data_IF_451813204459
#
_entry.id   IF_451813204459
#
_cell.length_a   1.000
_cell.length_b   1.000
_cell.length_c   1.000
_cell.angle_alpha   90.00
_cell.angle_beta   90.00
_cell.angle_gamma   90.00
#
_symmetry.space_group_name_H-M   'P 1'
#
loop_
_entity.id
_entity.type
_entity.pdbx_description
1 polymer ?
#
# COMPACT_ATOMS: atom_id res chain seq x y z
N UNK A 1 -61.39 -1.04 -52.16
CA UNK A 1 -62.12 -1.55 -50.73
C UNK A 1 -61.55 -2.94 -50.41
N UNK A 2 -60.87 -3.42 -49.48
CA UNK A 2 -60.24 -4.46 -48.76
C UNK A 2 -59.89 -5.70 -49.41
N UNK A 3 -58.43 -5.88 -49.03
CA UNK A 3 -57.91 -6.27 -47.52
C UNK A 3 -56.70 -7.07 -47.31
N UNK A 4 -55.93 -6.66 -46.71
CA UNK A 4 -54.85 -6.67 -46.23
C UNK A 4 -54.54 -8.58 -46.26
N UNK A 5 -53.74 -9.21 -46.81
CA UNK A 5 -52.81 -10.52 -46.04
C UNK A 5 -51.50 -10.60 -46.32
N UNK A 6 -50.46 -10.04 -45.34
CA UNK A 6 -48.95 -10.33 -45.26
C UNK A 6 -48.63 -10.53 -44.11
N UNK A 7 -48.24 -12.00 -43.93
CA UNK A 7 -48.01 -12.62 -42.42
C UNK A 7 -46.81 -11.94 -42.47
N UNK A 8 -46.22 -10.86 -41.21
CA UNK A 8 -44.64 -10.48 -39.88
C UNK A 8 -44.68 -12.00 -39.20
N UNK A 9 -43.59 -12.23 -39.51
CA UNK A 9 -43.07 -13.48 -38.76
C UNK A 9 -42.41 -12.56 -37.58
N UNK A 10 -42.69 -12.34 -36.86
CA UNK A 10 -41.81 -11.72 -35.47
C UNK A 10 -41.15 -12.70 -34.94
N UNK A 11 -39.44 -12.37 -35.67
CA UNK A 11 -39.15 -12.94 -34.54
C UNK A 11 -38.52 -12.58 -33.30
N UNK A 12 -39.13 -12.92 -32.20
CA UNK A 12 -38.25 -12.05 -31.29
C UNK A 12 -36.98 -12.62 -30.79
N UNK A 13 -35.97 -12.16 -31.10
CA UNK A 13 -34.66 -11.99 -30.30
C UNK A 13 -34.81 -11.88 -29.11
N UNK A 14 -34.65 -12.52 -27.86
CA UNK A 14 -34.52 -12.64 -26.86
C UNK A 14 -32.90 -12.35 -26.34
N UNK A 15 -32.95 -11.06 -26.42
CA UNK A 15 -31.24 -10.72 -25.69
C UNK A 15 -31.25 -10.64 -23.93
N UNK A 16 -30.74 -11.60 -23.94
CA UNK A 16 -30.61 -12.31 -22.53
C UNK A 16 -29.46 -11.51 -22.26
N UNK A 17 -29.50 -10.35 -21.56
CA UNK A 17 -28.50 -9.46 -21.17
C UNK A 17 -28.38 -10.02 -19.45
N UNK A 18 -27.26 -10.71 -19.27
CA UNK A 18 -26.58 -11.10 -18.60
C UNK A 18 -26.06 -9.88 -18.18
N UNK A 19 -26.48 -9.70 -16.86
CA UNK A 19 -25.87 -8.78 -15.76
C UNK A 19 -24.76 -9.64 -15.31
N UNK A 20 -23.64 -9.27 -16.05
CA UNK A 20 -22.49 -9.24 -15.40
C UNK A 20 -22.36 -8.78 -14.40
N UNK A 21 -22.15 -9.16 -12.85
CA UNK A 21 -22.31 -8.58 -12.07
C UNK A 21 -20.84 -8.29 -11.93
N UNK A 22 -20.06 -6.85 -12.09
CA UNK A 22 -18.56 -6.19 -11.85
C UNK A 22 -18.49 -6.07 -10.64
N UNK A 23 -18.36 -7.16 -9.97
CA UNK A 23 -17.30 -7.84 -8.62
C UNK A 23 -16.41 -7.66 -9.45
N UNK A 24 -15.07 -6.91 -8.90
CA UNK A 24 -13.94 -7.10 -9.55
C UNK A 24 -13.64 -9.23 -8.74
N UNK A 25 -13.54 -9.75 -9.97
CA UNK A 25 -13.19 -11.18 -9.03
C UNK A 25 -11.46 -11.24 -8.98
N UNK A 26 -11.68 -11.92 -7.81
CA UNK A 26 -9.89 -12.25 -7.65
C UNK A 26 -9.94 -13.29 -8.31
N UNK A 27 -8.49 -13.13 -8.97
CA UNK A 27 -7.81 -14.43 -10.11
C UNK A 27 -7.90 -15.33 -9.45
N UNK A 28 -7.49 -16.22 -10.01
CA UNK A 28 -7.15 -17.77 -9.52
C UNK A 28 -5.75 -17.62 -9.13
N UNK A 29 -4.99 -18.63 -8.37
CA UNK A 29 -4.15 -18.76 -7.83
C UNK A 29 -2.97 -18.89 -9.03
N UNK A 30 -2.74 -19.25 -10.22
CA UNK A 30 -2.29 -19.57 -11.16
C UNK A 30 -2.42 -18.36 -12.17
N UNK A 31 -3.21 -17.44 -12.47
CA UNK A 31 -3.55 -16.27 -12.95
C UNK A 31 -2.92 -15.18 -11.91
N UNK A 32 -2.67 -14.96 -11.06
CA UNK A 32 -2.18 -14.36 -9.94
C UNK A 32 -0.47 -14.77 -10.25
N UNK A 33 -0.26 -15.94 -10.01
CA UNK A 33 1.20 -16.24 -10.29
C UNK A 33 2.10 -16.03 -11.67
N UNK A 34 1.12 -16.11 -12.43
CA UNK A 34 1.76 -15.53 -13.88
C UNK A 34 1.65 -13.80 -14.29
N UNK A 35 0.88 -12.85 -13.29
CA UNK A 35 1.01 -11.71 -13.46
C UNK A 35 2.03 -11.24 -12.57
N UNK A 36 2.04 -12.00 -11.65
CA UNK A 36 2.95 -11.21 -10.53
C UNK A 36 4.97 -11.60 -10.88
N UNK A 37 5.22 -13.34 -11.55
CA UNK A 37 5.93 -13.51 -12.24
C UNK A 37 6.43 -12.36 -13.30
N UNK A 38 5.36 -12.08 -13.91
CA UNK A 38 5.47 -11.09 -15.33
C UNK A 38 6.00 -9.92 -14.57
N UNK A 39 5.18 -9.03 -13.82
CA UNK A 39 5.29 -7.94 -12.86
C UNK A 39 7.29 -7.64 -12.08
N UNK A 40 7.71 -9.07 -12.02
CA UNK A 40 9.40 -9.09 -11.12
C UNK A 40 9.88 -8.87 -12.30
N UNK A 41 9.58 -10.04 -13.37
CA UNK A 41 10.39 -10.01 -14.50
C UNK A 41 10.67 -8.37 -15.17
N UNK A 42 9.55 -7.50 -15.36
CA UNK A 42 9.54 -6.35 -15.87
C UNK A 42 10.25 -5.18 -15.30
N UNK A 43 10.02 -5.55 -13.85
CA UNK A 43 10.78 -4.37 -12.63
C UNK A 43 12.39 -4.90 -12.46
N UNK A 44 12.74 -6.41 -12.67
CA UNK A 44 14.29 -6.60 -12.48
C UNK A 44 14.31 -6.28 -13.84
N UNK A 45 14.29 -6.21 -14.89
CA UNK A 45 14.60 -5.75 -16.61
C UNK A 45 14.65 -4.49 -17.11
N UNK A 46 13.73 -3.62 -16.57
CA UNK A 46 13.60 -2.27 -17.06
C UNK A 46 13.47 -1.17 -16.07
N UNK A 47 13.03 -1.79 -14.71
CA UNK A 47 12.83 -0.14 -14.06
C UNK A 47 14.43 -0.43 -13.22
N UNK A 48 14.67 -1.95 -12.41
CA UNK A 48 16.37 -1.96 -11.77
C UNK A 48 17.34 -1.11 -12.43
N UNK A 49 18.07 -1.03 -13.38
CA UNK A 49 18.87 -1.08 -13.89
C UNK A 49 18.78 0.75 -14.15
N UNK A 50 17.84 1.36 -14.11
CA UNK A 50 17.64 2.60 -14.37
C UNK A 50 17.52 3.15 -13.10
N UNK A 51 17.26 2.48 -11.72
CA UNK A 51 17.59 2.65 -10.93
C UNK A 51 18.66 2.76 -9.65
N UNK A 52 19.57 1.71 -10.48
CA UNK A 52 20.73 1.37 -10.38
C UNK A 52 22.03 2.63 -10.90
N UNK A 53 21.59 3.09 -11.96
CA UNK A 53 21.67 4.48 -12.26
C UNK A 53 21.50 5.76 -11.60
N UNK A 54 20.52 5.98 -11.42
CA UNK A 54 19.63 7.03 -10.76
C UNK A 54 20.60 7.26 -9.12
N UNK A 55 21.02 5.90 -8.67
CA UNK A 55 20.87 6.37 -6.96
C UNK A 55 22.93 5.82 -7.48
N UNK A 56 23.61 5.62 -8.61
CA UNK A 56 25.04 5.42 -8.60
C UNK A 56 25.59 4.04 -7.83
N UNK A 57 24.73 2.86 -7.65
CA UNK A 57 25.41 2.12 -6.38
C UNK A 57 25.44 0.93 -8.22
N UNK A 58 26.87 0.28 -8.22
CA UNK A 58 27.10 -0.21 -9.18
C UNK A 58 27.00 -1.82 -8.87
N UNK A 59 27.09 -2.40 -7.81
CA UNK A 59 26.52 -3.56 -7.26
C UNK A 59 25.72 -3.53 -6.03
N UNK A 60 24.71 -4.60 -6.34
CA UNK A 60 23.63 -4.43 -5.12
C UNK A 60 23.99 -5.93 -4.81
N UNK A 61 24.14 -6.29 -3.82
CA UNK A 61 24.72 -7.15 -3.05
C UNK A 61 23.52 -7.69 -2.54
N UNK A 62 22.61 -8.72 -1.91
CA UNK A 62 21.61 -9.48 -1.18
C UNK A 62 21.95 -10.40 -0.72
N UNK A 63 21.67 -10.57 0.23
CA UNK A 63 22.41 -12.07 1.31
C UNK A 63 20.83 -12.63 1.92
N UNK A 64 21.17 -13.40 1.56
CA UNK A 64 19.49 -14.06 2.71
C UNK A 64 19.42 -15.61 2.69
N UNK A 65 18.33 -16.06 3.93
CA UNK A 65 18.46 -17.36 4.15
C UNK A 65 16.92 -17.46 4.27
N UNK A 66 16.26 -19.33 4.22
CA UNK A 66 15.22 -19.31 4.16
C UNK A 66 14.92 -19.62 6.03
N UNK A 67 13.77 -18.44 5.92
CA UNK A 67 12.89 -18.20 6.80
C UNK A 67 13.42 -16.82 7.80
N UNK A 68 14.43 -16.29 6.83
CA UNK A 68 15.21 -14.91 7.79
C UNK A 68 15.38 -14.19 6.03
N UNK A 69 14.36 -14.36 5.41
CA UNK A 69 14.12 -13.26 4.00
C UNK A 69 14.27 -11.72 4.32
N UNK A 70 15.66 -11.02 3.86
CA UNK A 70 15.35 -9.81 3.83
C UNK A 70 14.29 -9.07 3.40
N UNK A 71 13.57 -8.12 3.59
CA UNK A 71 12.12 -7.45 3.10
C UNK A 71 12.68 -7.15 2.07
N UNK A 72 13.58 -6.66 0.86
CA UNK A 72 13.43 -6.32 -0.22
C UNK A 72 13.67 -7.83 -1.09
N UNK A 73 14.23 -8.70 -0.60
CA UNK A 73 14.21 -10.09 -1.73
C UNK A 73 13.08 -10.85 -1.46
N UNK A 74 12.19 -10.73 -0.71
CA UNK A 74 10.70 -11.23 -0.32
C UNK A 74 9.81 -11.09 -1.98
N UNK A 75 10.37 -9.27 -2.17
CA UNK A 75 9.72 -8.50 -3.10
C UNK A 75 10.40 -9.22 -4.81
N UNK A 76 10.84 -10.05 -4.52
CA UNK A 76 11.73 -10.47 -6.10
C UNK A 76 11.84 -11.82 -6.52
N UNK A 77 11.06 -12.42 -5.17
CA UNK A 77 11.20 -14.10 -5.48
C UNK A 77 10.12 -14.56 -6.33
N UNK A 78 10.21 -15.28 -6.99
CA UNK A 78 9.03 -15.68 -7.85
C UNK A 78 7.69 -16.32 -7.26
N UNK A 79 6.39 -15.95 -7.88
CA UNK A 79 5.44 -16.43 -7.27
C UNK A 79 5.17 -17.87 -6.25
N UNK A 80 5.82 -18.53 -7.09
CA UNK A 80 5.44 -20.04 -6.47
C UNK A 80 6.90 -20.12 -5.09
N UNK A 81 7.61 -19.15 -5.17
CA UNK A 81 8.39 -19.54 -3.95
C UNK A 81 7.90 -18.49 -2.97
N UNK A 82 7.48 -19.54 -1.76
CA UNK A 82 6.70 -18.49 -0.57
C UNK A 82 8.02 -18.07 0.35
N UNK A 83 8.88 -18.94 0.35
CA UNK A 83 10.30 -18.20 1.16
C UNK A 83 11.69 -18.71 0.15
N UNK A 84 12.98 -17.80 0.60
CA UNK A 84 13.76 -18.00 0.24
C UNK A 84 14.27 -19.73 -0.12
N UNK A 85 15.50 -20.20 -0.75
CA UNK A 85 15.75 -21.54 -0.89
C UNK A 85 17.29 -21.96 -0.23
N UNK A 86 17.35 -22.32 0.96
CA UNK A 86 18.65 -22.06 1.50
C UNK A 86 19.35 -20.39 1.73
N UNK A 87 20.78 -20.49 1.54
CA UNK A 87 21.20 -19.23 1.83
C UNK A 87 21.38 -18.65 -0.09
N UNK A 88 20.10 -17.65 -0.44
CA UNK A 88 20.18 -17.19 -1.34
C UNK A 88 20.65 -15.55 -1.28
N UNK A 89 21.75 -15.30 -2.48
CA UNK A 89 22.70 -14.38 -2.32
C UNK A 89 21.98 -13.74 -4.45
N UNK A 90 21.40 -12.76 -4.30
CA UNK A 90 21.26 -11.97 -5.68
C UNK A 90 22.26 -10.81 -5.33
N UNK A 91 22.52 -10.99 -6.74
CA UNK A 91 23.78 -9.80 -7.13
C UNK A 91 23.40 -8.93 -8.36
N UNK A 92 23.14 -8.06 -8.36
CA UNK A 92 23.25 -7.32 -9.45
C UNK A 92 24.17 -6.08 -9.68
N UNK A 93 24.53 -6.11 -11.11
CA UNK A 93 25.67 -5.26 -11.56
C UNK A 93 25.26 -4.45 -12.68
N UNK A 94 25.34 -3.34 -12.28
CA UNK A 94 25.32 -1.84 -13.45
C UNK A 94 26.48 -1.19 -13.53
N UNK A 95 27.09 -1.13 -14.98
CA UNK A 95 28.26 -0.03 -15.34
C UNK A 95 27.52 1.18 -15.93
N UNK A 96 27.70 2.21 -15.66
CA UNK A 96 27.23 3.42 -15.98
C UNK A 96 27.47 3.97 -17.36
N UNK A 97 28.83 3.44 -17.87
CA UNK A 97 29.73 3.69 -19.11
C UNK A 97 29.24 3.04 -20.41
N UNK A 98 28.92 1.86 -19.60
CA UNK A 98 28.83 0.74 -20.68
C UNK A 98 27.43 0.26 -20.92
N UNK A 99 26.40 0.51 -20.13
CA UNK A 99 25.33 0.47 -19.81
C UNK A 99 25.03 -1.21 -19.99
N UNK A 100 26.19 -1.77 -19.09
CA UNK A 100 26.04 -3.44 -19.01
C UNK A 100 25.20 -3.62 -17.84
N UNK A 101 24.46 -4.27 -17.91
CA UNK A 101 23.26 -4.79 -16.83
C UNK A 101 23.53 -6.44 -16.27
N UNK A 102 23.93 -6.71 -15.42
CA UNK A 102 23.93 -8.54 -14.97
C UNK A 102 22.82 -8.77 -13.62
N UNK A 103 22.34 -10.15 -13.88
CA UNK A 103 21.32 -10.15 -12.73
C UNK A 103 21.98 -11.89 -12.70
N UNK A 104 22.45 -12.20 -11.60
CA UNK A 104 22.83 -13.35 -10.80
C UNK A 104 22.14 -13.75 -9.68
N UNK A 105 22.13 -14.82 -9.33
CA UNK A 105 21.80 -15.66 -8.29
C UNK A 105 22.98 -16.44 -7.99
N UNK A 106 23.98 -16.17 -6.61
CA UNK A 106 24.97 -17.47 -5.92
C UNK A 106 24.13 -18.06 -5.51
N UNK A 107 23.12 -19.03 -6.10
CA UNK A 107 22.89 -19.93 -5.62
C UNK A 107 22.60 -21.25 -6.24
N UNK A 108 21.93 -22.27 -5.93
CA UNK A 108 21.77 -23.60 -6.74
C UNK A 108 21.16 -23.55 -8.18
N UNK A 109 20.10 -22.87 -7.94
CA UNK A 109 18.91 -22.67 -9.12
C UNK A 109 18.77 -21.01 -9.41
N UNK A 110 17.81 -21.48 -10.77
CA UNK A 110 17.42 -19.51 -11.21
C UNK A 110 16.35 -19.73 -9.97
N UNK A 111 16.71 -17.77 -9.76
CA UNK A 111 15.40 -17.38 -9.22
C UNK A 111 14.68 -17.20 -10.35
N UNK A 112 13.66 -17.34 -10.42
CA UNK A 112 12.35 -16.96 -11.19
C UNK A 112 13.42 -17.32 -12.77
N UNK A 113 12.53 -16.88 -13.65
CA UNK A 113 13.03 -16.57 -15.20
C UNK A 113 14.50 -15.65 -15.68
N UNK A 114 14.01 -14.97 -14.59
CA UNK A 114 15.28 -13.38 -14.86
C UNK A 114 16.54 -13.47 -14.38
N UNK A 115 17.06 -14.20 -13.17
CA UNK A 115 18.05 -14.55 -12.34
C UNK A 115 18.27 -15.49 -12.62
N UNK A 116 19.59 -15.82 -13.45
CA UNK A 116 20.14 -16.80 -13.04
C UNK A 116 21.21 -17.03 -12.11
N UNK A 117 21.37 -18.66 -12.09
CA UNK A 117 21.94 -19.13 -11.07
C UNK A 117 23.49 -19.01 -11.76
N UNK A 118 24.56 -18.55 -10.99
CA UNK A 118 25.83 -18.01 -11.05
C UNK A 118 27.02 -18.89 -10.23
N UNK A 119 26.38 -20.37 -9.35
CA UNK A 119 27.31 -20.98 -8.41
C UNK A 119 27.93 -22.22 -8.66
N UNK A 120 28.69 -21.87 -9.55
CA UNK A 120 29.60 -23.40 -9.74
C UNK A 120 30.17 -24.14 -8.54
N UNK A 121 29.62 -25.04 -8.60
CA UNK A 121 30.18 -25.86 -6.89
C UNK A 121 31.40 -26.06 -7.60
N UNK A 122 31.59 -26.81 -8.48
CA UNK A 122 32.71 -27.78 -8.81
C UNK A 122 33.66 -26.84 -8.66
N UNK A 123 33.89 -25.47 -9.47
CA UNK A 123 34.63 -24.48 -9.28
C UNK A 123 35.16 -24.10 -8.26
N UNK A 124 34.14 -23.84 -7.07
CA UNK A 124 33.71 -23.06 -5.94
C UNK A 124 32.69 -23.92 -4.99
N UNK A 125 33.60 -24.65 -4.25
CA UNK A 125 32.94 -25.75 -3.47
C UNK A 125 32.14 -24.48 -2.22
N UNK A 126 32.75 -23.62 -2.05
CA UNK A 126 32.40 -22.63 -0.93
C UNK A 126 31.16 -21.59 -1.55
N UNK A 127 30.30 -21.41 -1.29
CA UNK A 127 29.57 -20.04 -1.96
C UNK A 127 29.70 -18.85 -2.14
N UNK A 128 30.54 -18.66 -0.93
CA UNK A 128 31.01 -17.40 -0.79
C UNK A 128 31.68 -17.29 -1.53
N UNK A 129 33.02 -17.45 -1.96
CA UNK A 129 33.58 -17.42 -3.18
C UNK A 129 33.39 -17.51 -4.41
N UNK A 130 32.49 -18.30 -4.78
CA UNK A 130 31.60 -17.60 -5.82
C UNK A 130 31.09 -16.41 -6.25
N UNK A 131 30.60 -15.87 -4.77
CA UNK A 131 29.71 -14.19 -4.85
C UNK A 131 31.28 -13.56 -4.76
N UNK A 132 32.70 -13.98 -4.64
CA UNK A 132 33.33 -13.05 -4.65
C UNK A 132 34.36 -13.24 -5.75
N UNK A 133 34.29 -14.28 -6.67
CA UNK A 133 34.62 -14.50 -7.94
C UNK A 133 33.74 -12.89 -8.73
N UNK A 134 32.28 -13.49 -8.51
CA UNK A 134 31.42 -12.36 -9.28
C UNK A 134 32.01 -10.64 -8.93
N UNK A 135 32.50 -10.16 -7.42
CA UNK A 135 32.76 -8.97 -7.23
C UNK A 135 34.00 -8.94 -7.70
N UNK A 136 35.15 -9.57 -7.78
CA UNK A 136 36.09 -9.85 -9.02
C UNK A 136 36.61 -9.74 -10.22
N UNK A 137 35.48 -10.63 -10.62
CA UNK A 137 35.06 -9.89 -12.19
C UNK A 137 34.87 -8.44 -12.77
N UNK A 138 33.66 -7.89 -11.74
CA UNK A 138 33.22 -6.87 -11.99
C UNK A 138 33.27 -5.82 -11.57
N UNK A 139 34.79 -5.83 -10.81
CA UNK A 139 35.61 -4.31 -10.24
C UNK A 139 34.63 -3.31 -9.53
N UNK A 140 33.49 -3.15 -9.26
CA UNK A 140 32.54 -2.27 -9.32
C UNK A 140 33.24 -1.19 -8.24
N UNK A 141 33.02 0.23 -8.15
CA UNK A 141 33.11 1.44 -7.19
C UNK A 141 32.76 1.50 -6.14
N UNK A 142 31.13 1.22 -6.82
CA UNK A 142 30.08 0.97 -5.13
C UNK A 142 29.44 -0.27 -4.80
N UNK A 143 30.14 -0.87 -3.79
CA UNK A 143 28.84 -2.36 -3.35
C UNK A 143 27.95 -1.86 -2.39
N UNK A 144 26.62 -1.90 -2.52
CA UNK A 144 25.44 -1.69 -2.24
C UNK A 144 24.65 -2.99 -1.09
N UNK A 145 24.52 -3.13 0.16
CA UNK A 145 24.49 -3.50 0.93
C UNK A 145 22.79 -3.25 1.56
N UNK A 146 22.37 -3.82 1.97
CA UNK A 146 20.82 -3.88 2.67
C UNK A 146 21.29 -3.37 4.49
N UNK A 147 21.68 -1.90 4.44
CA UNK A 147 22.06 -1.63 5.64
C UNK A 147 21.23 -0.33 5.57
N UNK A 148 20.32 0.08 7.05
CA UNK A 148 19.71 1.57 6.82
C UNK A 148 19.70 1.96 8.47
N UNK A 149 19.95 3.29 8.68
CA UNK A 149 19.24 3.74 9.98
C UNK A 149 17.40 3.87 9.80
N UNK A 150 17.18 4.62 9.13
CA UNK A 150 15.72 5.55 8.79
C UNK A 150 14.60 4.22 8.09
N UNK A 151 15.30 3.26 7.34
CA UNK A 151 14.19 2.24 6.64
C UNK A 151 14.42 0.75 7.10
N UNK A 152 13.51 -0.10 8.00
CA UNK A 152 13.42 -1.03 8.45
C UNK A 152 13.63 -1.84 7.05
N UNK A 153 12.71 -1.19 6.23
CA UNK A 153 12.86 -2.26 4.80
C UNK A 153 14.13 -2.64 4.21
N UNK A 154 14.93 -1.70 4.32
CA UNK A 154 16.36 -1.70 3.42
C UNK A 154 17.46 -2.15 4.58
N UNK A 155 16.80 -2.50 5.62
CA UNK A 155 18.22 -3.30 6.76
C UNK A 155 18.04 -4.66 7.07
N UNK A 156 17.91 -5.33 5.93
CA UNK A 156 17.60 -6.75 5.70
C UNK A 156 18.41 -7.84 6.10
N UNK A 157 19.68 -7.32 5.97
CA UNK A 157 20.80 -7.74 5.81
C UNK A 157 21.22 -8.34 7.51
N UNK A 158 21.09 -9.45 7.79
CA UNK A 158 21.22 -10.18 9.27
C UNK A 158 22.80 -9.69 9.64
N UNK A 159 23.44 -9.70 10.55
CA UNK A 159 24.88 -9.67 10.96
C UNK A 159 25.36 -10.79 11.23
N UNK A 160 24.82 -11.61 11.15
CA UNK A 160 25.84 -13.18 11.07
C UNK A 160 26.21 -12.99 9.51
N UNK A 161 25.22 -12.53 8.29
CA UNK A 161 25.84 -12.54 7.10
C UNK A 161 26.79 -11.39 6.60
N UNK A 162 26.43 -10.36 7.36
CA UNK A 162 27.35 -8.85 7.40
C UNK A 162 28.83 -9.46 7.97
N UNK A 163 29.32 -10.58 8.87
CA UNK A 163 30.67 -10.68 9.04
C UNK A 163 30.95 -11.71 8.00
N UNK A 164 30.30 -13.11 7.98
CA UNK A 164 30.50 -13.65 6.70
C UNK A 164 30.95 -12.63 5.76
N UNK A 165 30.52 -12.14 4.97
CA UNK A 165 30.72 -11.01 3.83
C UNK A 165 32.15 -10.37 3.85
N UNK A 166 32.08 -9.83 4.92
CA UNK A 166 33.13 -8.81 5.35
C UNK A 166 34.69 -9.82 5.70
N UNK A 167 34.24 -11.09 6.22
CA UNK A 167 35.35 -11.73 6.05
C UNK A 167 35.37 -12.62 4.86
N UNK A 168 35.02 -12.63 4.03
CA UNK A 168 35.23 -13.01 2.47
C UNK A 168 35.82 -11.63 1.42
N UNK A 169 35.42 -10.33 1.96
CA UNK A 169 35.60 -9.24 0.92
C UNK A 169 37.01 -9.22 0.73
N UNK A 170 37.62 -9.32 -0.01
CA UNK A 170 38.75 -8.63 -0.53
C UNK A 170 39.28 -6.89 -0.05
N UNK A 171 39.98 -6.91 0.71
CA UNK A 171 40.34 -6.18 1.08
C UNK A 171 40.26 -4.53 0.24
N UNK A 172 40.40 -4.53 -1.35
CA UNK A 172 40.28 -3.37 -2.09
C UNK A 172 39.07 -3.18 -2.41
N UNK A 173 38.35 -3.84 -1.99
CA UNK A 173 36.70 -3.47 -1.80
C UNK A 173 35.88 -3.40 -0.48
N UNK A 174 36.32 -3.26 0.84
CA UNK A 174 36.19 -2.73 1.61
C UNK A 174 35.35 -1.81 2.13
N UNK A 175 36.58 -0.72 1.00
CA UNK A 175 36.21 0.80 1.20
C UNK A 175 35.41 0.91 0.60
N UNK A 176 34.77 0.25 -0.68
CA UNK A 176 33.74 0.79 -1.83
C UNK A 176 32.53 0.22 -0.98
N UNK A 177 32.29 -0.49 -0.03
CA UNK A 177 30.47 -0.69 0.52
C UNK A 177 30.09 0.73 1.04
N UNK A 178 28.67 0.38 0.50
CA UNK A 178 27.85 1.68 0.92
C UNK A 178 26.40 1.02 1.63
N UNK A 179 25.83 1.98 2.33
CA UNK A 179 24.57 1.60 2.72
C UNK A 179 23.81 1.42 0.97
N UNK A 180 23.01 0.55 1.06
CA UNK A 180 22.22 0.56 -0.59
C UNK A 180 20.67 1.28 0.09
N UNK A 181 20.34 1.88 1.06
CA UNK A 181 19.16 2.63 1.24
C UNK A 181 18.28 3.30 -0.07
N UNK A 182 18.96 3.97 -0.56
CA UNK A 182 18.61 4.83 -1.83
C UNK A 182 17.71 4.07 -2.41
N UNK A 183 18.76 2.79 -2.75
CA UNK A 183 18.47 1.80 -3.76
C UNK A 183 17.28 0.77 -3.72
N UNK A 184 17.44 0.52 -2.29
CA UNK A 184 16.35 -0.40 -1.83
C UNK A 184 14.80 0.54 -1.70
N UNK A 185 14.75 1.69 -1.15
CA UNK A 185 13.62 2.56 -1.28
C UNK A 185 12.97 2.98 -2.74
N UNK A 186 14.10 3.18 -3.40
CA UNK A 186 14.05 3.38 -4.84
C UNK A 186 13.03 2.52 -5.35
N UNK A 187 13.45 1.31 -5.21
CA UNK A 187 12.73 -0.30 -5.35
C UNK A 187 11.40 -0.30 -4.84
N UNK A 188 11.33 0.21 -3.53
CA UNK A 188 10.22 0.13 -3.11
C UNK A 188 8.92 0.97 -3.24
N UNK A 189 9.24 1.83 -3.45
CA UNK A 189 8.42 3.02 -3.79
C UNK A 189 7.49 3.16 -5.28
N UNK A 190 8.63 2.61 -6.36
CA UNK A 190 8.42 3.56 -7.73
C UNK A 190 7.57 2.06 -7.80
N UNK A 191 6.30 2.22 -8.40
CA UNK A 191 5.17 1.77 -9.41
C UNK A 191 5.54 1.92 -10.96
N UNK A 192 5.60 0.80 -11.55
CA UNK A 192 5.66 0.27 -12.97
C UNK A 192 4.49 0.59 -13.94
N UNK A 193 4.21 0.89 -15.21
CA UNK A 193 2.97 1.13 -15.49
C UNK A 193 2.23 0.19 -15.65
N UNK A 194 2.96 -1.46 -14.80
CA UNK A 194 2.53 -2.66 -15.25
C UNK A 194 1.24 -2.82 -14.30
N UNK A 195 2.06 -2.14 -12.81
CA UNK A 195 1.53 -2.24 -11.71
C UNK A 195 0.11 -1.36 -11.54
N UNK A 196 0.76 -0.14 -12.21
CA UNK A 196 -1.11 0.57 -12.29
C UNK A 196 -2.09 0.47 -12.99
N UNK A 197 -2.01 -0.62 -13.97
CA UNK A 197 -3.04 -1.30 -15.00
C UNK A 197 -4.09 -1.89 -13.87
N UNK A 198 -3.32 -2.44 -12.98
CA UNK A 198 -4.36 -3.52 -12.24
C UNK A 198 -4.71 -2.90 -10.48
N UNK A 199 -3.52 -2.14 -10.09
CA UNK A 199 -3.62 -0.99 -8.69
C UNK A 199 -5.17 -0.75 -8.49
N UNK A 200 -6.15 0.06 -9.54
CA UNK A 200 -6.94 0.71 -9.09
C UNK A 200 -8.55 -0.35 -8.97
N UNK A 201 -7.97 -1.78 -9.30
CA UNK A 201 -8.87 -2.91 -8.80
C UNK A 201 -8.25 -3.30 -7.81
N UNK A 202 -7.05 -3.26 -7.05
CA UNK A 202 -6.71 -3.27 -5.68
C UNK A 202 -7.57 -3.05 -5.09
N UNK A 203 -7.62 -1.09 -5.08
CA UNK A 203 -8.42 -0.52 -4.24
C UNK A 203 -10.02 -0.57 -4.23
N UNK A 204 -10.26 -1.13 -5.54
CA UNK A 204 -11.98 -0.82 -5.87
C UNK A 204 -12.37 -2.37 -4.62
N UNK A 205 -11.20 -3.18 -4.78
CA UNK A 205 -11.91 -4.50 -4.15
C UNK A 205 -11.80 -4.00 -3.12
N UNK A 206 -11.22 -3.00 -2.32
CA UNK A 206 -11.51 -2.71 -0.67
C UNK A 206 -12.60 -1.87 -0.18
N UNK A 207 -12.51 -1.01 -1.28
CA UNK A 207 -13.96 0.03 -1.33
C UNK A 207 -15.26 -0.80 -1.13
N UNK A 208 -14.84 -1.63 -2.40
CA UNK A 208 -16.38 -2.29 -2.44
C UNK A 208 -16.65 -3.25 -1.27
N UNK A 209 -15.56 -3.55 -0.45
CA UNK A 209 -15.70 -4.64 1.00
C UNK A 209 -16.33 -3.68 1.86
N UNK A 210 -15.63 -2.69 1.79
CA UNK A 210 -15.84 -1.20 2.70
C UNK A 210 -17.74 -0.49 2.93
N UNK A 211 -17.78 -0.86 2.01
CA UNK A 211 -19.31 -0.60 1.09
C UNK A 211 -20.29 -1.38 1.61
N UNK A 212 -20.13 -2.69 1.57
CA UNK A 212 -20.79 -3.83 1.92
C UNK A 212 -20.67 -4.21 3.58
N UNK A 213 -19.56 -3.95 3.91
CA UNK A 213 -19.67 -3.86 5.68
C UNK A 213 -20.33 -2.84 6.31
N UNK A 214 -20.64 -1.58 5.52
CA UNK A 214 -21.19 -0.50 5.76
C UNK A 214 -22.90 -0.57 4.97
N UNK A 215 -23.17 -1.74 5.36
CA UNK A 215 -24.95 -1.72 4.63
C UNK A 215 -25.27 -2.80 5.59
N UNK A 216 -26.88 -2.23 5.55
CA UNK A 216 -27.83 -3.25 6.27
C UNK A 216 -27.70 -4.67 5.86
N UNK A 217 -27.02 -5.15 4.85
CA UNK A 217 -26.70 -6.41 5.22
C UNK A 217 -25.81 -7.33 5.79
N UNK A 218 -24.47 -6.19 6.49
CA UNK A 218 -24.26 -6.80 7.62
C UNK A 218 -24.17 -5.85 9.28
N UNK A 219 -24.55 -4.94 8.67
CA UNK A 219 -24.90 -3.87 10.54
C UNK A 219 -26.38 -4.38 10.53
N UNK A 220 -27.03 -4.74 11.72
CA UNK A 220 -28.31 -4.21 12.44
C UNK A 220 -27.98 -3.68 13.70
N UNK A 221 -28.63 -2.50 13.38
CA UNK A 221 -28.69 -0.95 14.72
C UNK A 221 -29.02 -1.85 16.00
N UNK A 222 -28.71 -1.84 17.37
CA UNK A 222 -28.62 -1.97 18.50
C UNK A 222 -28.27 -3.38 18.79
N UNK A 223 -27.83 -4.74 17.83
CA UNK A 223 -27.88 -5.68 17.65
C UNK A 223 -25.85 -5.70 17.26
N UNK A 224 -25.48 -5.24 16.44
CA UNK A 224 -23.98 -5.57 15.76
C UNK A 224 -23.09 -4.88 16.90
N UNK A 225 -21.93 -5.06 17.01
CA UNK A 225 -20.79 -4.38 17.56
C UNK A 225 -19.92 -3.91 16.63
N UNK A 226 -18.77 -3.21 16.75
CA UNK A 226 -17.92 -2.61 16.28
C UNK A 226 -17.10 -4.05 15.88
N UNK A 227 -17.16 -4.86 16.78
CA UNK A 227 -15.85 -5.60 17.13
C UNK A 227 -17.00 -6.81 15.74
N UNK A 228 -17.92 -7.11 16.19
CA UNK A 228 -18.22 -7.90 14.76
C UNK A 228 -17.94 -7.73 13.67
N UNK A 229 -18.36 -6.36 13.04
CA UNK A 229 -17.71 -5.79 11.93
C UNK A 229 -16.12 -5.99 11.19
N UNK A 230 -15.29 -5.87 12.65
CA UNK A 230 -13.71 -5.97 12.32
C UNK A 230 -13.83 -7.65 12.33
N UNK A 231 -14.50 -8.32 12.77
CA UNK A 231 -14.12 -10.07 11.98
C UNK A 231 -14.72 -10.19 11.28
N UNK A 232 -15.91 -9.88 10.60
CA UNK A 232 -16.58 -9.81 9.01
C UNK A 232 -15.93 -9.09 8.74
N UNK A 233 -15.33 -8.10 8.49
CA UNK A 233 -13.88 -7.68 7.36
C UNK A 233 -12.66 -8.73 7.42
N UNK A 234 -12.62 -9.16 8.70
CA UNK A 234 -11.12 -10.32 8.34
C UNK A 234 -12.11 -11.36 7.78
N UNK A 235 -12.65 -11.88 7.90
CA UNK A 235 -13.09 -12.94 7.03
C UNK A 235 -13.88 -12.71 5.81
N UNK A 236 -14.60 -11.88 5.40
CA UNK A 236 -15.04 -11.31 3.87
C UNK A 236 -13.54 -11.33 3.48
N UNK A 237 -12.42 -11.06 3.86
CA UNK A 237 -11.11 -10.92 3.21
C UNK A 237 -10.65 -12.64 2.73
N UNK A 238 -10.50 -13.03 3.72
CA UNK A 238 -10.55 -14.61 3.76
C UNK A 238 -11.36 -15.55 2.58
N UNK A 239 -12.31 -15.35 3.27
CA UNK A 239 -13.27 -16.13 2.17
C UNK A 239 -13.54 -15.45 0.54
N UNK A 240 -12.63 -14.48 0.14
CA UNK A 240 -12.36 -13.80 -1.24
C UNK A 240 -10.74 -14.45 -1.64
N UNK A 241 -10.67 -15.59 -0.74
CA UNK A 241 -9.11 -15.69 -1.29
C UNK A 241 -7.84 -14.77 -1.26
N UNK A 242 -8.26 -13.62 -0.52
CA UNK A 242 -7.13 -12.44 -0.10
C UNK A 242 -6.52 -12.25 0.96
N UNK A 243 -5.42 -11.87 1.35
CA UNK A 243 -5.27 -11.40 2.76
C UNK A 243 -4.73 -9.77 2.84
N UNK A 244 -4.79 -9.59 4.43
CA UNK A 244 -4.32 -7.93 4.90
C UNK A 244 -3.28 -7.97 5.72
N UNK A 245 -2.51 -6.53 5.68
CA UNK A 245 -1.17 -6.21 5.94
C UNK A 245 -1.65 -6.04 7.70
N UNK A 246 -2.61 -5.30 8.34
CA UNK A 246 -3.30 -5.52 9.60
C UNK A 246 -4.03 -5.73 9.79
N UNK A 247 -4.88 -5.74 11.15
CA UNK A 247 -6.15 -5.93 11.27
C UNK A 247 -6.91 -5.05 11.41
N UNK A 248 -7.98 -4.75 10.93
CA UNK A 248 -8.71 -3.58 10.98
C UNK A 248 -9.33 -3.04 11.82
N UNK A 249 -9.74 -1.52 12.08
CA UNK A 249 -10.52 -1.07 13.23
C UNK A 249 -11.53 -0.75 12.70
N UNK A 250 -12.90 -0.50 13.86
CA UNK A 250 -14.05 0.19 13.13
C UNK A 250 -14.11 0.65 14.53
N UNK A 251 -14.25 2.26 14.50
CA UNK A 251 -14.44 3.43 15.49
C UNK A 251 -15.75 3.52 15.39
N UNK A 252 -16.61 3.89 16.78
CA UNK A 252 -17.80 4.62 16.72
C UNK A 252 -17.83 5.90 17.23
N UNK A 253 -18.08 7.30 17.19
CA UNK A 253 -18.59 8.47 17.13
C UNK A 253 -20.02 8.69 17.11
N UNK A 254 -20.26 9.45 18.44
CA UNK A 254 -21.76 9.30 18.45
C UNK A 254 -22.23 10.86 19.69
N UNK A 255 -23.79 11.22 19.80
CA UNK A 255 -24.08 12.44 20.16
C UNK A 255 -24.03 11.84 22.08
N UNK A 256 -22.95 11.56 22.27
CA UNK A 256 -22.34 11.32 23.98
C UNK A 256 -21.46 12.32 24.54
N UNK A 257 -21.31 12.46 25.78
CA UNK A 257 -20.19 13.18 26.46
C UNK A 257 -18.86 12.70 26.32
N UNK A 258 -18.34 11.62 25.81
CA UNK A 258 -17.02 11.03 26.12
C UNK A 258 -16.19 11.54 24.58
N UNK A 259 -15.23 12.26 25.23
CA UNK A 259 -13.98 12.76 24.27
C UNK A 259 -13.67 11.60 23.46
N UNK A 260 -13.36 12.09 21.89
CA UNK A 260 -12.49 11.24 21.44
C UNK A 260 -10.57 11.12 21.78
N UNK A 261 -10.53 9.44 22.02
CA UNK A 261 -9.40 9.10 22.71
C UNK A 261 -8.38 8.57 21.85
N UNK A 262 -7.66 9.22 20.52
CA UNK A 262 -7.02 8.49 19.53
C UNK A 262 -6.26 7.07 20.05
N UNK A 263 -5.59 7.33 21.50
CA UNK A 263 -4.87 6.06 21.60
C UNK A 263 -5.66 5.28 21.73
N UNK A 264 -7.08 5.16 22.47
CA UNK A 264 -8.41 3.95 22.73
C UNK A 264 -8.69 3.33 21.12
N UNK A 265 -8.92 4.34 20.42
CA UNK A 265 -9.21 4.24 19.14
C UNK A 265 -8.89 3.16 18.44
N UNK A 266 -7.07 2.64 18.89
CA UNK A 266 -6.76 2.08 17.81
C UNK A 266 -5.75 0.78 18.50
N UNK A 267 -6.69 0.55 19.19
CA UNK A 267 -6.45 -0.74 20.76
C UNK A 267 -7.20 -1.86 20.53
N UNK A 268 -6.68 -3.69 20.92
CA UNK A 268 -7.86 -3.46 20.65
C UNK A 268 -8.42 -4.17 21.78
N UNK A 269 -10.13 -3.78 21.11
CA UNK A 269 -11.16 -3.49 22.36
C UNK A 269 -11.91 -5.23 22.57
N UNK A 270 -11.57 -5.57 23.17
CA UNK A 270 -12.70 -6.85 23.80
C UNK A 270 -13.97 -6.04 24.01
N UNK A 271 -15.09 -7.26 23.98
CA UNK A 271 -16.45 -6.96 24.43
C UNK A 271 -16.71 -5.98 24.98
N UNK A 272 -17.38 -4.49 24.77
CA UNK A 272 -17.52 -3.71 25.61
C UNK A 272 -19.27 -3.34 25.27
N UNK A 273 -20.10 -3.06 25.52
CA UNK A 273 -21.78 -3.35 25.41
C UNK A 273 -21.22 -1.75 24.80
N UNK A 274 -20.76 -0.88 25.10
CA UNK A 274 -20.57 0.44 24.23
C UNK A 274 -20.20 0.55 22.98
N UNK A 275 -19.42 -0.80 22.76
CA UNK A 275 -19.13 -0.82 20.98
C UNK A 275 -20.67 -1.46 20.24
N UNK A 276 -21.48 -1.76 20.41
CA UNK A 276 -22.86 -1.79 20.23
C UNK A 276 -23.13 -0.45 19.26
N UNK A 277 -23.56 -0.80 17.82
CA UNK A 277 -23.63 0.21 16.93
C UNK A 277 -24.98 0.51 17.07
N UNK A 278 -25.55 2.24 17.14
CA UNK A 278 -26.90 2.08 17.40
C UNK A 278 -26.80 3.36 16.18
N UNK A 279 -28.13 3.68 16.11
CA UNK A 279 -29.11 4.44 15.17
C UNK A 279 -28.31 5.99 15.47
N UNK A 280 -27.94 6.68 14.38
CA UNK A 280 -27.41 8.08 14.75
C UNK A 280 -26.26 8.26 15.35
N UNK A 281 -25.32 7.55 15.02
CA UNK A 281 -24.02 6.72 15.13
C UNK A 281 -23.01 7.31 13.72
N UNK A 282 -21.31 8.06 13.99
CA UNK A 282 -20.72 8.60 12.75
C UNK A 282 -19.67 6.90 12.91
N UNK A 283 -19.68 6.18 12.39
CA UNK A 283 -18.54 5.07 12.11
C UNK A 283 -17.24 5.66 11.37
N UNK A 284 -16.20 4.85 11.91
CA UNK A 284 -15.29 4.62 11.04
C UNK A 284 -14.63 3.75 10.66
N UNK A 285 -14.14 3.29 9.71
CA UNK A 285 -13.51 2.12 9.31
C UNK A 285 -12.07 2.13 8.69
N UNK A 286 -10.74 1.61 10.01
CA UNK A 286 -9.41 1.80 8.87
C UNK A 286 -9.11 0.17 8.61
N UNK A 287 -9.20 0.16 6.85
CA UNK A 287 -9.49 -0.97 6.00
C UNK A 287 -7.75 -1.07 5.01
N UNK A 288 -7.60 -2.40 4.81
CA UNK A 288 -6.75 -2.69 3.82
C UNK A 288 -6.23 -4.29 3.62
N UNK A 289 -6.12 -4.66 2.47
CA UNK A 289 -5.82 -5.75 1.97
C UNK A 289 -4.33 -5.57 1.50
N UNK A 290 -3.81 -6.96 1.14
CA UNK A 290 -2.81 -7.63 0.46
C UNK A 290 -3.25 -8.69 -1.09
N UNK A 291 -3.44 -7.56 -1.94
CA UNK A 291 -3.50 -8.53 -3.44
C UNK A 291 -2.57 -8.64 -4.65
N UNK A 292 -2.17 -9.13 -4.78
CA UNK A 292 -1.10 -9.64 -6.53
C UNK A 292 0.06 -8.79 -5.56
N UNK A 293 0.30 -9.17 -4.73
CA UNK A 293 1.90 -8.03 -3.80
C UNK A 293 1.43 -6.45 -3.72
N UNK A 294 0.40 -6.31 -4.06
CA UNK A 294 0.66 -4.63 -3.43
C UNK A 294 -0.91 -4.34 -2.45
N UNK A 295 -0.49 -3.53 -1.78
CA UNK A 295 -1.76 -3.12 -0.62
C UNK A 295 -2.16 -2.26 -0.81
N UNK A 296 -3.60 -1.90 -0.45
CA UNK A 296 -4.22 -0.69 0.06
C UNK A 296 -4.68 -0.85 1.03
N UNK A 297 -4.57 1.04 1.29
CA UNK A 297 -5.44 1.13 2.85
C UNK A 297 -5.93 2.63 2.55
N UNK A 298 -7.76 2.55 3.30
CA UNK A 298 -8.74 2.74 2.90
C UNK A 298 -9.04 3.45 4.28
N UNK A 299 -9.49 4.70 4.62
CA UNK A 299 -9.98 4.96 5.64
C UNK A 299 -11.11 5.95 5.58
N UNK A 300 -12.90 5.25 5.61
CA UNK A 300 -13.53 5.53 5.31
C UNK A 300 -15.07 6.05 6.26
N UNK A 301 -15.60 6.71 6.41
CA UNK A 301 -17.01 6.79 7.15
C UNK A 301 -18.23 6.26 6.71
N UNK A 302 -18.92 5.98 8.10
CA UNK A 302 -20.30 5.76 7.52
C UNK A 302 -21.78 6.55 8.61
N UNK A 303 -22.54 6.54 8.15
CA UNK A 303 -23.83 7.20 8.82
C UNK A 303 -24.61 6.11 9.67
N UNK A 304 -25.31 5.69 10.45
CA UNK A 304 -26.44 5.21 10.77
C UNK A 304 -27.36 5.74 11.05
N UNK A 305 -28.29 5.40 9.68
CA UNK A 305 -29.79 6.41 9.79
C UNK A 305 -30.66 6.37 11.22
N UNK A 306 -31.15 7.48 11.52
CA UNK A 306 -32.16 7.27 12.56
C UNK A 306 -33.85 6.98 11.91
N UNK A 307 -34.72 6.42 12.77
CA UNK A 307 -36.12 5.87 11.51
C UNK A 307 -36.18 7.52 11.09
N UNK A 308 -36.92 7.44 9.80
CA UNK A 308 -37.12 8.35 8.88
C UNK A 308 -36.25 8.93 8.17
N UNK A 309 -35.10 9.08 8.53
CA UNK A 309 -33.77 9.85 8.01
C UNK A 309 -33.81 8.56 6.68
N UNK A 310 -33.44 9.71 5.93
CA UNK A 310 -33.16 9.00 4.29
C UNK A 310 -32.21 9.39 3.52
N UNK A 311 -30.90 10.64 4.02
CA UNK A 311 -29.79 10.83 4.13
C UNK A 311 -28.98 11.20 5.62
N UNK A 312 -27.55 11.53 5.74
CA UNK A 312 -26.75 12.05 6.94
C UNK A 312 -27.20 13.19 7.15
N UNK A 313 -27.24 13.63 8.20
CA UNK A 313 -27.45 14.70 8.73
C UNK A 313 -26.69 16.17 8.02
N UNK A 314 -26.88 17.36 7.58
CA UNK A 314 -26.03 18.26 6.80
C UNK A 314 -24.60 18.31 7.62
N UNK A 315 -24.94 19.09 8.70
CA UNK A 315 -23.46 18.90 10.03
C UNK A 315 -22.83 17.92 9.59
N UNK A 316 -22.48 16.39 9.31
CA UNK A 316 -21.89 15.34 9.46
C UNK A 316 -20.95 15.73 7.67
N UNK A 317 -22.48 15.78 6.94
CA UNK A 317 -21.49 16.21 5.49
C UNK A 317 -20.41 17.77 5.14
N UNK A 318 -21.16 17.97 6.35
CA UNK A 318 -20.43 19.74 6.02
C UNK A 318 -18.46 18.95 6.53
N UNK A 319 -18.59 18.49 8.17
CA UNK A 319 -17.64 18.08 8.64
C UNK A 319 -16.58 17.14 7.66
N UNK A 320 -17.24 16.24 7.14
CA UNK A 320 -16.73 15.11 5.75
C UNK A 320 -16.16 15.73 4.75
N UNK A 321 -16.97 17.32 4.29
CA UNK A 321 -16.33 18.19 3.62
C UNK A 321 -15.23 18.80 3.80
N UNK A 322 -14.48 19.34 5.30
CA UNK A 322 -13.66 19.68 5.71
C UNK A 322 -12.67 18.90 6.06
N UNK A 323 -12.76 17.64 5.80
CA UNK A 323 -11.84 16.50 5.95
C UNK A 323 -11.36 16.17 4.67
N UNK A 324 -12.00 16.60 3.26
CA UNK A 324 -12.10 16.22 1.97
C UNK A 324 -10.96 17.31 1.30
N UNK A 325 -11.09 18.51 2.17
CA UNK A 325 -10.59 20.15 1.65
C UNK A 325 -8.79 19.59 2.68
N UNK A 326 -9.18 19.27 3.57
CA UNK A 326 -7.49 18.88 3.85
C UNK A 326 -6.68 17.46 3.30
N UNK A 327 -7.85 17.13 2.66
CA UNK A 327 -6.69 16.38 1.76
C UNK A 327 -6.45 16.71 0.62
N UNK A 328 -7.07 18.01 -0.29
CA UNK A 328 -6.79 18.84 -1.00
C UNK A 328 -5.70 20.02 -0.61
N UNK A 329 -5.42 20.46 0.45
CA UNK A 329 -4.62 20.89 0.51
C UNK A 329 -3.14 20.01 1.11
N UNK A 330 -3.12 19.11 1.34
CA UNK A 330 -1.98 17.95 1.48
C UNK A 330 -1.78 17.73 -0.27
N UNK A 331 -2.50 17.20 -0.61
CA UNK A 331 -1.99 16.25 -2.28
C UNK A 331 -1.49 18.15 -2.98
N UNK A 332 -1.89 18.54 -2.79
CA UNK A 332 -1.68 20.13 -3.75
C UNK A 332 -0.03 20.58 -3.14
N UNK A 333 0.64 20.23 -2.29
CA UNK A 333 1.88 19.83 -1.74
C UNK A 333 3.00 19.07 -2.17
N UNK A 334 2.28 18.15 -3.01
CA UNK A 334 3.07 17.39 -3.68
C UNK A 334 3.96 17.92 -5.18
N UNK A 335 5.06 17.54 -4.66
CA UNK A 335 6.39 18.18 -5.94
C UNK A 335 7.34 17.33 -5.76
N UNK A 336 8.04 16.99 -7.25
CA UNK A 336 9.25 16.25 -7.41
C UNK A 336 10.36 17.01 -6.85
N UNK A 337 11.51 16.28 -5.57
CA UNK A 337 12.04 16.30 -5.36
C UNK A 337 11.82 17.37 -3.82
N UNK A 338 10.60 17.60 -3.65
CA UNK A 338 10.72 18.04 -2.00
C UNK A 338 10.45 16.90 -0.67
N UNK A 339 10.89 17.03 0.18
CA UNK A 339 10.92 15.97 1.09
C UNK A 339 9.61 16.00 1.99
N UNK A 340 9.09 14.77 2.31
CA UNK A 340 8.15 14.41 3.26
C UNK A 340 8.04 15.62 4.22
N UNK A 341 8.89 16.04 4.75
CA UNK A 341 8.97 17.20 6.36
C UNK A 341 8.61 18.74 5.67
N UNK A 342 9.09 19.17 4.34
CA UNK A 342 8.93 20.26 3.82
C UNK A 342 6.77 19.78 3.23
N UNK A 343 6.74 19.03 2.56
CA UNK A 343 5.50 18.38 1.99
C UNK A 343 4.29 19.12 3.78
N UNK A 344 4.88 18.19 4.53
CA UNK A 344 3.75 18.23 5.84
C UNK A 344 3.78 19.51 6.04
N UNK A 345 5.23 20.39 6.33
CA UNK A 345 5.25 22.10 7.09
C UNK A 345 4.72 22.61 6.18
N UNK A 346 4.22 22.92 4.95
CA UNK A 346 3.53 23.43 3.94
C UNK A 346 1.76 23.31 4.08
N UNK A 347 1.59 22.12 4.25
CA UNK A 347 0.24 21.68 4.39
C UNK A 347 -0.54 22.14 5.73
N UNK A 348 -0.07 21.68 6.75
CA UNK A 348 0.18 22.96 7.99
C UNK A 348 -0.25 23.96 7.97
N UNK A 349 0.48 24.51 7.48
CA UNK A 349 0.73 25.74 7.23
C UNK A 349 -0.46 26.68 6.38
N UNK A 350 -1.03 25.86 5.63
CA UNK A 350 -2.19 26.24 4.82
C UNK A 350 -3.54 26.00 5.57
N UNK A 351 -3.25 24.88 6.31
CA UNK A 351 -4.56 24.46 6.99
C UNK A 351 -5.33 24.92 8.02
N UNK A 352 -3.97 25.58 8.52
CA UNK A 352 -4.11 26.54 9.68
C UNK A 352 -4.33 27.99 9.24
N UNK A 353 -3.98 28.69 8.07
CA UNK A 353 -4.99 29.55 7.34
C UNK A 353 -6.13 29.37 6.97
N UNK A 354 -6.30 28.12 6.41
CA UNK A 354 -8.00 28.05 6.51
C UNK A 354 -9.18 27.69 7.68
N UNK A 355 -8.46 27.35 8.95
CA UNK A 355 -8.74 27.36 10.22
C UNK A 355 -9.37 26.12 9.90
N UNK A 356 -8.81 25.02 9.23
CA UNK A 356 -8.62 23.86 9.83
C UNK A 356 -7.39 22.94 10.98
N UNK A 357 -8.25 22.59 11.95
CA UNK A 357 -7.72 21.96 12.77
C UNK A 357 -7.37 20.42 12.28
N UNK A 358 -6.15 20.18 11.82
CA UNK A 358 -5.39 19.12 10.87
C UNK A 358 -4.49 18.63 11.96
N UNK A 359 -4.12 17.08 11.39
CA UNK A 359 -3.14 16.08 11.96
C UNK A 359 -3.18 15.14 10.73
N UNK A 360 -1.76 15.45 10.02
CA UNK A 360 -1.38 14.38 8.65
C UNK A 360 -0.70 13.57 9.24
N UNK A 361 -1.05 12.05 8.36
CA UNK A 361 -0.08 11.25 8.52
C UNK A 361 0.16 9.95 7.53
N UNK A 362 1.01 10.66 6.68
CA UNK A 362 0.86 10.27 5.00
C UNK A 362 1.88 9.39 4.58
N UNK A 363 1.64 7.93 3.94
CA UNK A 363 2.60 7.56 4.04
C UNK A 363 2.42 6.39 2.68
N UNK A 364 4.34 6.50 1.78
CA UNK A 364 3.46 5.40 0.71
C UNK A 364 3.31 4.38 1.15
N UNK A 365 2.83 3.82 -0.14
CA UNK A 365 2.10 2.22 -0.22
C UNK A 365 2.60 1.66 -1.70
N UNK A 366 1.99 -0.28 -1.25
CA UNK A 366 2.87 -0.51 -2.19
C UNK A 366 3.03 -2.01 -1.93
N UNK A 367 4.12 -2.33 -2.09
CA UNK A 367 4.86 -3.55 -1.78
C UNK A 367 4.32 -3.85 -0.15
N UNK A 368 4.86 -3.05 0.66
CA UNK A 368 3.86 -3.22 2.27
C UNK A 368 3.12 -1.90 2.34
N UNK A 369 2.38 -2.18 3.44
CA UNK A 369 0.96 -1.02 3.50
C UNK A 369 1.71 0.23 4.43
N UNK A 370 2.39 0.52 5.03
CA UNK A 370 3.30 1.20 5.55
C UNK A 370 4.81 1.19 4.95
N UNK A 371 4.76 1.57 3.32
CA UNK A 371 5.55 1.49 1.95
C UNK A 371 7.26 2.40 2.67
N UNK A 372 8.04 2.02 1.96
CA UNK A 372 9.41 2.75 2.05
C UNK A 372 9.33 4.01 0.89
N UNK A 373 9.48 4.93 1.61
CA UNK A 373 9.80 6.43 0.41
C UNK A 373 9.78 7.39 1.77
N UNK A 374 8.79 8.60 0.61
CA UNK A 374 8.81 9.95 1.57
C UNK A 374 7.58 9.99 2.75
N UNK A 375 7.93 9.57 4.08
CA UNK A 375 6.92 9.71 5.17
C UNK A 375 6.29 11.55 5.23
N UNK A 376 5.24 11.56 5.61
CA UNK A 376 4.73 12.95 5.37
C UNK A 376 3.91 13.12 6.91
N UNK A 377 4.47 13.04 7.77
CA UNK A 377 4.21 13.21 9.35
C UNK A 377 3.40 12.04 9.95
N UNK A 378 3.31 11.56 11.21
CA UNK A 378 2.65 10.66 11.76
C UNK A 378 2.03 11.48 13.11
N UNK A 379 0.66 10.50 13.62
CA UNK A 379 -0.30 10.83 14.43
C UNK A 379 0.68 12.01 15.61
N UNK A 380 2.07 11.75 16.22
CA UNK A 380 2.70 12.02 17.22
C UNK A 380 3.59 13.38 17.06
N UNK A 381 4.00 13.23 15.52
CA UNK A 381 4.93 13.75 15.14
C UNK A 381 4.64 14.64 13.76
N UNK A 382 4.17 15.64 14.67
CA UNK A 382 3.58 16.79 13.01
C UNK A 382 4.60 18.10 13.21
N UNK A 383 5.86 17.98 13.67
CA UNK A 383 7.25 19.13 13.23
C UNK A 383 7.73 18.29 12.42
N UNK A 384 8.40 17.27 11.88
CA UNK A 384 8.73 16.50 10.92
C UNK A 384 9.43 14.71 11.43
N UNK A 385 9.33 14.43 10.37
CA UNK A 385 9.86 13.05 10.77
C UNK A 385 11.22 12.27 10.46
N UNK A 386 12.70 12.91 10.94
CA UNK A 386 13.55 12.33 11.06
C UNK A 386 13.70 11.30 9.99
N UNK A 387 14.69 10.89 9.24
CA UNK A 387 15.15 9.35 8.12
C UNK A 387 13.74 9.61 6.73
N UNK A 388 12.50 9.15 7.39
CA UNK A 388 12.08 9.19 6.28
C UNK A 388 10.87 10.45 5.74
N UNK A 389 10.86 11.13 6.18
CA UNK A 389 10.59 12.22 6.05
C UNK A 389 11.27 13.34 5.31
N UNK A 390 12.95 13.15 5.49
CA UNK A 390 13.84 13.91 5.11
C UNK A 390 13.96 13.38 3.37
N UNK A 391 13.53 12.01 3.26
CA UNK A 391 13.85 11.56 1.92
C UNK A 391 12.85 12.70 0.71
N UNK A 392 13.08 13.03 -0.34
CA UNK A 392 12.65 13.47 -1.23
C UNK A 392 11.58 12.91 -2.37
N UNK A 393 10.62 13.51 -2.73
CA UNK A 393 9.42 12.99 -2.74
C UNK A 393 10.23 12.18 -4.98
N UNK A 394 9.91 11.26 -5.21
CA UNK A 394 9.87 11.00 -6.74
C UNK A 394 8.51 10.91 -7.33
N UNK A 395 8.63 10.87 -8.32
CA UNK A 395 7.29 10.50 -9.77
C UNK A 395 7.07 8.73 -9.69
N UNK A 396 6.19 8.37 -10.43
CA UNK A 396 5.49 7.16 -9.62
C UNK A 396 5.67 6.69 -8.34
N UNK A 397 5.22 6.92 -7.42
CA UNK A 397 4.90 6.91 -6.07
C UNK A 397 3.42 6.66 -5.53
N UNK A 398 2.98 5.15 -5.21
CA UNK A 398 1.82 5.52 -4.83
C UNK A 398 1.98 6.10 -2.85
N UNK A 399 0.79 6.33 -2.40
CA UNK A 399 0.93 7.00 -1.26
C UNK A 399 -0.62 6.30 -0.68
N UNK A 400 -0.41 6.20 0.43
CA UNK A 400 -2.28 6.09 0.75
C UNK A 400 -2.30 7.90 2.16
N UNK A 401 -3.04 8.59 1.41
CA UNK A 401 -3.52 9.73 1.71
C UNK A 401 -4.25 9.78 2.87
N UNK A 402 -3.70 9.49 4.27
CA UNK A 402 -4.13 9.91 5.68
C UNK A 402 -3.77 10.92 6.63
N UNK A 403 -4.81 11.37 6.92
CA UNK A 403 -5.39 12.55 7.74
C UNK A 403 -6.24 12.59 8.55
N UNK A 404 -6.33 13.35 9.73
CA UNK A 404 -7.60 13.66 9.87
C UNK A 404 -7.98 15.40 10.39
N UNK A 405 -9.16 15.97 10.56
CA UNK A 405 -9.73 17.43 10.82
C UNK A 405 -10.49 16.96 11.79
N UNK A 406 -10.27 17.53 13.12
CA UNK A 406 -10.86 17.81 14.11
C UNK A 406 -12.12 19.16 13.76
N UNK A 407 -13.19 18.57 14.12
CA UNK A 407 -14.38 19.28 13.63
C UNK A 407 -15.72 19.49 14.65
N UNK A 408 -16.04 20.59 15.32
CA UNK A 408 -16.73 20.90 16.41
C UNK A 408 -17.92 20.69 15.36
N UNK A 409 -19.20 19.85 16.44
CA UNK A 409 -20.15 19.80 15.73
C UNK A 409 -21.36 20.37 16.90
N UNK A 410 -21.78 20.95 16.53
CA UNK A 410 -22.83 22.23 17.57
C UNK A 410 -23.77 21.19 17.93
N UNK A 411 -24.87 20.47 17.27
CA UNK A 411 -25.82 19.77 17.21
C UNK A 411 -25.19 18.53 18.51
N UNK A 412 -24.47 18.22 18.70
CA UNK A 412 -23.72 17.30 19.58
C UNK A 412 -22.35 18.04 20.49
N UNK A 413 -22.58 19.33 20.74
CA UNK A 413 -21.35 19.95 21.46
C UNK A 413 -20.33 19.55 22.01
N UNK A 414 -19.75 19.00 20.63
CA UNK A 414 -18.79 17.91 20.61
C UNK A 414 -17.79 17.89 19.22
N UNK A 415 -16.41 17.81 19.87
CA UNK A 415 -15.18 17.71 18.28
C UNK A 415 -15.14 16.14 18.24
N UNK A 416 -15.29 16.08 16.89
CA UNK A 416 -15.57 14.72 16.12
C UNK A 416 -13.95 14.78 15.34
N UNK A 417 -13.43 14.04 14.61
CA UNK A 417 -12.61 13.42 14.07
C UNK A 417 -13.09 13.15 12.72
N UNK A 418 -12.98 13.27 11.37
CA UNK A 418 -13.03 12.97 10.17
C UNK A 418 -11.36 12.51 9.77
N UNK A 419 -11.42 11.44 10.11
CA UNK A 419 -10.24 10.45 9.46
C UNK A 419 -10.50 10.21 8.57
N UNK A 420 -9.36 10.45 7.32
CA UNK A 420 -9.76 9.82 6.21
C UNK A 420 -8.38 9.29 5.40
N UNK A 421 -8.38 7.93 4.25
CA UNK A 421 -7.62 7.19 3.78
C UNK A 421 -7.66 6.68 2.76
N UNK A 422 -7.29 7.40 1.38
CA UNK A 422 -7.42 7.17 0.17
C UNK A 422 -6.18 7.27 -0.57
N UNK A 423 -5.95 5.45 -1.32
CA UNK A 423 -4.42 5.69 -2.22
C UNK A 423 -4.75 6.61 -3.16
N UNK A 424 -3.61 7.01 -3.39
CA UNK A 424 -3.03 7.64 -4.28
C UNK A 424 -2.00 7.64 -5.31
N UNK A 425 -1.72 8.48 -6.29
CA UNK A 425 -0.45 8.13 -7.22
C UNK A 425 0.13 9.35 -7.64
N UNK A 426 1.17 9.32 -7.66
CA UNK A 426 2.18 10.83 -8.10
C UNK A 426 3.18 10.55 -8.73
N UNK A 427 2.37 11.20 -10.21
CA UNK A 427 3.43 10.95 -11.83
C UNK A 427 3.48 12.44 -12.49
N UNK A 428 4.35 12.43 -13.62
CA UNK A 428 4.59 13.57 -14.26
C UNK A 428 3.34 14.66 -14.46
N UNK A 429 2.11 13.55 -14.74
CA UNK A 429 1.11 14.72 -14.69
C UNK A 429 0.50 15.13 -13.37
N UNK A 430 0.59 15.10 -12.48
CA UNK A 430 0.46 15.21 -10.65
C UNK A 430 0.14 14.10 -9.63
N UNK A 431 -0.54 14.86 -8.93
CA UNK A 431 -1.20 13.24 -7.94
C UNK A 431 -2.59 13.37 -8.43
N UNK A 432 -3.36 11.96 -8.15
CA UNK A 432 -4.44 11.73 -8.56
C UNK A 432 -5.02 10.39 -7.76
N UNK A 433 -5.94 11.02 -6.65
CA UNK A 433 -6.40 9.31 -6.44
C UNK A 433 -6.83 8.04 -7.20
N UNK A 434 -6.11 6.94 -6.99
CA UNK A 434 -6.51 5.44 -8.01
C UNK A 434 -7.30 5.48 -8.34
N UNK A 435 -8.60 5.23 -7.04
CA UNK A 435 -9.36 5.00 -7.48
C UNK A 435 -11.31 5.86 -7.10
N UNK A 436 -10.33 7.03 -7.18
CA UNK A 436 -11.46 8.20 -5.93
C UNK A 436 -11.36 8.04 -4.82
N UNK A 437 -11.72 9.07 -3.89
CA UNK A 437 -12.24 9.61 -2.64
C UNK A 437 -13.35 9.33 -2.18
N UNK A 438 -13.45 9.41 -0.64
CA UNK A 438 -15.05 9.58 0.01
C UNK A 438 -15.76 11.23 0.10
N UNK A 439 -16.31 11.24 -1.13
CA UNK A 439 -17.29 12.61 -0.93
C UNK A 439 -18.61 12.75 -0.34
N UNK A 440 -19.01 11.81 0.20
CA UNK A 440 -20.21 10.65 0.70
C UNK A 440 -20.01 9.55 1.64
N UNK A 441 -20.95 10.17 2.97
CA UNK A 441 -20.97 9.42 3.92
C UNK A 441 -21.51 7.80 3.32
N UNK A 442 -21.04 6.58 3.46
CA UNK A 442 -22.05 5.28 3.34
C UNK A 442 -23.22 5.52 4.26
N UNK A 443 -24.32 5.02 3.77
CA UNK A 443 -25.46 4.77 5.01
C UNK A 443 -26.03 3.67 5.40
N UNK A 444 -26.09 3.16 6.76
CA UNK A 444 -26.30 2.39 6.95
C UNK A 444 -27.97 2.21 7.40
N UNK A 445 -28.67 1.81 7.45
CA UNK A 445 -30.14 1.55 7.39
C UNK A 445 -31.32 2.06 5.79
N UNK A 446 -30.60 1.80 5.14
CA UNK A 446 -31.37 2.17 3.99
C UNK A 446 -31.54 0.87 3.42
N UNK A 447 -32.89 0.50 3.52
CA UNK A 447 -33.25 -0.94 2.22
C UNK A 447 -32.37 -1.04 0.97
N UNK A 448 -33.06 0.12 0.52
CA UNK A 448 -32.69 0.41 -0.88
C UNK A 448 -31.27 0.74 -1.55
N UNK A 449 -30.70 0.79 -0.66
CA UNK A 449 -29.04 0.56 -0.95
C UNK A 449 -28.64 -1.05 -0.56
N UNK A 450 -29.45 -1.57 -1.88
CA UNK A 450 -28.57 -3.39 -1.47
C UNK A 450 -27.52 -3.13 -2.72
#
# INVERSE_FOLDING_TARGET
MNKNTLLLTLSLVFTSLIGVSTQAQVLALREQAKLIDEVIDDRLNNLLPQLMERTGIDMWVMITREYNEDPIVKTMLPATWISARRTTMLVFYYNPQTKEYTKSAVARYNVGSSIKAAWDMTKYPDQWDALMALVNKHQPKKIGLNISKSYGHADGLDHTEYEQFMQKLPVAFKTKLVSSEPLAVAWLETRTAREMQYYPQVVQISKAIIAEGFSSKVITPGITTSEDLVWWYRQKINSLGLSTWFHPSVEIQRNDQIEFDHLKAFSNKGYDPKNIIQAGDLLHVDFGITYLRLNSDIQEHAYVLKPEEKDAPDYLKNALAVGNQLQDILTNQFALNKSGNKILSDALAEAKKQQINATIYTHPIGAHGHAAGPTIGMWDQQNGVPGSGDYPMYYNTAYSIELNAAVEIKEWKKTIRIMLEQDGYFDQAGFKYISGRQTKLHLVGNPNWQ
#
